data_IF_128695496965
#
_entry.id   IF_128695496965
#
_cell.length_a   1.000
_cell.length_b   1.000
_cell.length_c   1.000
_cell.angle_alpha   90.00
_cell.angle_beta   90.00
_cell.angle_gamma   90.00
#
_symmetry.space_group_name_H-M   'P 1'
#
loop_
_entity.id
_entity.type
_entity.pdbx_description
1 polymer ?
#
# COMPACT_ATOMS: atom_id res chain seq x y z
N UNK A 1 21.45 -15.60 3.64
CA UNK A 1 20.49 -16.02 2.52
C UNK A 1 20.82 -15.52 1.39
N UNK A 2 20.30 -16.77 0.55
CA UNK A 2 20.46 -16.65 -0.80
C UNK A 2 19.39 -15.70 -1.45
N UNK A 3 19.86 -15.01 -2.64
CA UNK A 3 19.11 -14.32 -3.55
C UNK A 3 17.30 -14.49 -3.29
N UNK A 4 17.15 -15.81 -3.52
CA UNK A 4 15.58 -15.97 -3.93
C UNK A 4 15.22 -16.07 -2.29
N UNK A 5 16.03 -16.62 -1.36
CA UNK A 5 15.13 -16.40 0.31
C UNK A 5 15.18 -15.20 0.56
N UNK A 6 16.20 -14.03 0.81
CA UNK A 6 16.01 -12.77 0.26
C UNK A 6 14.72 -12.56 0.03
N UNK A 7 14.27 -12.48 -1.34
CA UNK A 7 13.46 -12.07 -1.97
C UNK A 7 11.92 -12.20 -1.05
N UNK A 8 11.67 -13.59 -1.22
CA UNK A 8 10.82 -14.10 -0.57
C UNK A 8 10.55 -13.18 0.90
N UNK A 9 11.54 -13.08 1.31
CA UNK A 9 11.19 -12.67 2.35
C UNK A 9 10.89 -11.41 2.85
N UNK A 10 11.62 -10.46 2.18
CA UNK A 10 11.34 -9.34 1.66
C UNK A 10 9.80 -9.04 0.87
N UNK A 11 9.11 -9.73 0.02
CA UNK A 11 8.17 -9.81 -0.56
C UNK A 11 7.14 -10.47 0.66
N UNK A 12 7.11 -11.42 1.04
CA UNK A 12 7.02 -11.42 2.24
C UNK A 12 6.47 -10.52 3.68
N UNK A 13 7.06 -9.90 4.03
CA UNK A 13 7.23 -8.47 4.18
C UNK A 13 6.31 -7.36 3.73
N UNK A 14 6.43 -7.15 2.22
CA UNK A 14 5.75 -6.28 1.94
C UNK A 14 4.13 -6.75 1.88
N UNK A 15 4.30 -8.15 1.76
CA UNK A 15 2.75 -8.49 1.72
C UNK A 15 2.24 -8.11 3.30
N UNK A 16 2.66 -8.43 4.18
CA UNK A 16 2.36 -8.12 5.39
C UNK A 16 1.78 -6.32 5.61
N UNK A 17 2.22 -6.03 4.80
CA UNK A 17 1.98 -4.52 5.19
C UNK A 17 0.73 -4.58 4.36
N UNK A 18 0.72 -4.66 2.90
CA UNK A 18 -0.27 -4.46 1.90
C UNK A 18 -1.29 -4.89 2.35
N UNK A 19 -1.37 -6.29 3.55
CA UNK A 19 -2.53 -7.28 3.62
C UNK A 19 -2.45 -8.18 4.87
N UNK A 20 -2.48 -7.36 6.12
CA UNK A 20 -2.57 -8.05 7.38
C UNK A 20 -3.69 -8.76 7.27
N UNK A 21 -2.99 -9.49 8.45
CA UNK A 21 -3.95 -10.59 8.86
C UNK A 21 -5.15 -9.83 9.60
N UNK A 22 -6.71 -10.06 8.91
CA UNK A 22 -7.72 -9.54 9.77
C UNK A 22 -7.67 -9.77 11.42
N UNK A 23 -7.75 -8.31 12.08
CA UNK A 23 -7.77 -8.49 13.82
C UNK A 23 -9.29 -8.17 14.51
N UNK A 24 -9.54 -8.89 15.52
CA UNK A 24 -10.65 -8.79 16.31
C UNK A 24 -10.52 -6.95 16.58
N UNK A 25 -11.13 -6.39 16.68
CA UNK A 25 -11.25 -5.09 17.41
C UNK A 25 -11.18 -5.25 18.91
N UNK A 26 -10.15 -4.46 19.51
CA UNK A 26 -10.37 -4.72 21.02
C UNK A 26 -9.68 -5.68 21.55
N UNK A 27 -8.69 -6.56 21.17
CA UNK A 27 -8.13 -7.30 21.50
C UNK A 27 -6.86 -7.09 22.44
N UNK A 28 -6.67 -7.43 23.67
CA UNK A 28 -5.61 -6.36 24.39
C UNK A 28 -4.35 -6.80 24.11
N UNK A 29 -4.11 -7.68 23.61
CA UNK A 29 -2.77 -8.46 23.43
C UNK A 29 -2.08 -8.19 21.99
N UNK A 30 -2.86 -7.39 20.96
CA UNK A 30 -2.05 -7.21 20.12
C UNK A 30 -1.57 -5.42 19.83
N UNK A 31 -0.60 -5.83 19.16
CA UNK A 31 0.47 -4.90 18.76
C UNK A 31 0.08 -3.99 17.53
N UNK A 32 -0.43 -2.70 17.65
CA UNK A 32 -1.16 -1.66 16.91
C UNK A 32 -0.36 -0.87 16.51
N UNK A 33 1.08 -1.11 15.97
CA UNK A 33 1.95 -0.51 15.39
C UNK A 33 1.28 0.00 13.82
N UNK A 34 1.20 1.26 13.44
CA UNK A 34 0.47 1.98 12.29
C UNK A 34 2.29 1.99 11.34
N UNK A 35 2.75 0.34 11.04
CA UNK A 35 3.54 0.61 10.27
C UNK A 35 2.85 0.27 8.94
N UNK A 36 3.36 1.53 8.35
CA UNK A 36 2.76 2.02 6.80
C UNK A 36 3.94 1.53 5.86
N UNK A 37 3.80 1.81 4.92
CA UNK A 37 4.94 1.14 3.65
C UNK A 37 6.09 2.29 3.67
N UNK A 38 6.08 3.37 4.42
CA UNK A 38 7.40 4.26 4.74
C UNK A 38 8.22 2.75 5.60
N UNK A 39 7.50 1.98 6.28
CA UNK A 39 8.39 1.59 7.16
C UNK A 39 9.10 0.18 6.48
N UNK A 40 8.78 -0.32 5.24
CA UNK A 40 9.68 -0.95 3.80
C UNK A 40 11.23 -0.63 3.45
N UNK A 41 10.96 0.66 3.90
CA UNK A 41 12.05 1.54 2.99
C UNK A 41 13.32 1.12 4.34
N UNK A 42 12.87 1.60 5.15
CA UNK A 42 13.72 1.32 6.39
C UNK A 42 14.39 -0.10 6.84
N UNK A 43 13.35 -0.86 6.71
CA UNK A 43 14.00 -2.25 6.51
C UNK A 43 14.99 -2.58 5.26
N UNK A 44 14.53 -2.56 4.13
CA UNK A 44 15.10 -2.46 3.03
C UNK A 44 17.06 -1.96 3.18
N UNK A 45 16.81 -0.33 3.96
CA UNK A 45 17.94 0.12 3.88
C UNK A 45 18.74 -0.54 4.97
N UNK A 46 18.24 -1.01 5.76
CA UNK A 46 19.13 -1.89 7.01
C UNK A 46 19.68 -2.81 6.09
N UNK A 47 18.72 -3.70 5.84
CA UNK A 47 19.66 -4.93 4.92
C UNK A 47 20.56 -4.75 3.63
N UNK A 48 20.18 -3.45 3.19
CA UNK A 48 21.52 -2.94 2.45
C UNK A 48 22.74 -2.75 3.39
N UNK A 49 22.54 -2.10 4.40
CA UNK A 49 23.47 -2.11 5.97
C UNK A 49 24.65 -3.32 6.14
N UNK A 50 23.71 -4.28 5.75
CA UNK A 50 24.29 -5.64 6.44
C UNK A 50 25.19 -6.31 5.43
N UNK A 51 25.13 -5.51 4.07
CA UNK A 51 26.05 -5.92 3.27
C UNK A 51 25.57 -7.04 1.78
N UNK A 52 23.73 -7.13 2.20
CA UNK A 52 23.38 -7.62 0.70
C UNK A 52 23.95 -6.49 -0.39
N UNK A 53 23.76 -7.47 -1.79
CA UNK A 53 23.97 -6.61 -3.07
C UNK A 53 23.49 -5.92 -3.06
N UNK A 54 23.55 -4.78 -3.53
CA UNK A 54 22.70 -3.61 -4.07
C UNK A 54 21.72 -3.76 -5.26
N UNK A 55 22.14 -4.63 -6.51
CA UNK A 55 21.84 -4.77 -7.43
C UNK A 55 20.59 -5.88 -7.09
N UNK A 56 20.05 -6.37 -6.15
CA UNK A 56 19.70 -7.69 -5.33
C UNK A 56 18.67 -6.99 -5.09
N UNK A 57 18.39 -5.74 -4.41
CA UNK A 57 17.52 -4.89 -4.17
C UNK A 57 16.72 -4.32 -4.51
N UNK A 58 17.56 -4.26 -5.08
CA UNK A 58 17.20 -3.22 -6.65
C UNK A 58 16.17 -3.67 -7.50
N UNK A 59 16.61 -4.83 -7.64
CA UNK A 59 15.41 -5.80 -8.60
C UNK A 59 14.31 -6.58 -7.94
N UNK A 60 14.39 -6.47 -6.39
CA UNK A 60 13.05 -6.62 -5.32
C UNK A 60 11.82 -5.38 -5.68
N UNK A 61 12.90 -4.24 -5.68
CA UNK A 61 11.83 -3.29 -5.67
C UNK A 61 11.64 -2.90 -6.95
N UNK A 62 12.18 -2.79 -7.88
CA UNK A 62 11.47 -2.97 -9.42
C UNK A 62 10.66 -3.79 -9.86
N UNK A 63 10.41 -4.61 -9.40
CA UNK A 63 9.51 -6.37 -9.06
C UNK A 63 8.01 -5.72 -8.43
N UNK A 64 8.47 -4.89 -7.56
CA UNK A 64 7.56 -4.37 -6.47
C UNK A 64 6.73 -3.10 -7.33
N UNK A 65 7.26 -2.49 -8.04
CA UNK A 65 6.73 -1.28 -8.75
C UNK A 65 5.78 -1.63 -9.92
N UNK A 66 6.02 -2.91 -10.61
CA UNK A 66 5.29 -3.61 -11.43
C UNK A 66 4.00 -3.34 -10.94
N UNK A 67 3.76 -4.07 -9.72
CA UNK A 67 2.32 -4.40 -9.26
C UNK A 67 1.69 -5.87 -9.12
N UNK A 68 2.74 -6.51 -9.42
CA UNK A 68 2.39 -7.97 -9.60
C UNK A 68 3.94 -9.04 -9.15
N UNK A 69 3.65 -9.94 -8.71
CA UNK A 69 4.60 -10.30 -8.09
C UNK A 69 4.85 -11.96 -8.73
N UNK A 70 5.15 -12.03 -9.76
CA UNK A 70 4.82 -13.14 -10.85
C UNK A 70 6.02 -14.33 -10.06
N UNK A 71 5.18 -15.23 -10.08
CA UNK A 71 5.72 -16.50 -9.89
C UNK A 71 5.99 -16.64 -8.46
N UNK A 72 5.57 -15.74 -7.66
CA UNK A 72 5.93 -15.60 -5.88
C UNK A 72 5.57 -16.94 -5.09
N UNK A 73 6.26 -17.47 -4.60
CA UNK A 73 6.71 -18.27 -3.35
C UNK A 73 6.41 -17.64 -1.87
N UNK A 74 6.30 -16.16 -1.71
CA UNK A 74 5.38 -15.24 -0.76
C UNK A 74 4.23 -15.85 -0.29
N UNK A 75 4.09 -15.35 0.79
CA UNK A 75 2.44 -15.47 1.44
C UNK A 75 2.26 -14.20 2.23
N UNK A 76 1.10 -13.61 2.34
CA UNK A 76 0.57 -12.23 3.92
C UNK A 76 0.41 -13.79 4.88
N UNK A 77 0.54 -12.90 5.71
CA UNK A 77 0.07 -13.59 7.11
C UNK A 77 -1.38 -14.43 7.36
N UNK A 78 -1.53 -15.70 7.14
CA UNK A 78 -2.71 -16.54 7.47
C UNK A 78 -2.94 -16.85 9.03
N UNK A 79 -2.10 -15.85 10.25
CA UNK A 79 -2.44 -16.48 11.26
C UNK A 79 -1.87 -14.38 12.10
N UNK A 80 -2.91 -14.57 13.24
CA UNK A 80 -2.68 -12.73 13.95
C UNK A 80 -1.59 -12.85 14.44
N UNK A 81 -0.52 -13.99 14.67
CA UNK A 81 0.34 -14.06 15.33
C UNK A 81 1.33 -15.13 13.83
N UNK A 82 2.79 -14.26 13.73
CA UNK A 82 3.72 -14.96 12.79
C UNK A 82 4.96 -15.49 13.38
N UNK A 83 4.91 -16.91 13.95
CA UNK A 83 5.76 -17.44 14.14
C UNK A 83 6.91 -17.93 13.12
N UNK A 84 8.10 -18.23 14.03
CA UNK A 84 8.99 -18.88 12.93
C UNK A 84 9.15 -19.63 11.88
N UNK A 85 7.98 -20.73 12.20
CA UNK A 85 7.74 -21.66 11.39
C UNK A 85 6.54 -21.09 10.08
N UNK A 86 5.69 -20.27 10.17
CA UNK A 86 5.22 -19.44 9.50
C UNK A 86 6.07 -18.56 8.50
N UNK A 87 7.00 -17.57 9.55
CA UNK A 87 7.86 -16.96 8.76
C UNK A 87 8.83 -17.63 7.64
N UNK A 88 9.07 -18.68 8.20
CA UNK A 88 10.14 -19.73 7.16
C UNK A 88 9.30 -20.32 6.34
N UNK A 89 7.86 -20.49 5.98
CA UNK A 89 7.00 -21.12 5.08
C UNK A 89 7.07 -20.86 3.62
N UNK A 90 7.60 -21.61 2.59
CA UNK A 90 7.75 -21.76 1.58
C UNK A 90 6.12 -22.01 1.05
N UNK A 91 5.84 -20.91 -0.16
CA UNK A 91 4.46 -21.01 -0.25
C UNK A 91 4.36 -21.33 -1.80
N UNK A 92 3.45 -22.11 -2.05
CA UNK A 92 2.82 -23.17 -3.68
C UNK A 92 3.10 -21.16 -4.13
N UNK A 93 3.92 -21.72 -5.70
CA UNK A 93 4.36 -20.38 -7.05
C UNK A 93 2.50 -20.02 -6.89
N UNK A 94 2.65 -18.52 -6.66
CA UNK A 94 1.61 -18.21 -7.54
C UNK A 94 1.78 -16.97 -7.72
N UNK A 95 1.24 -15.81 -8.57
CA UNK A 95 1.27 -14.41 -8.84
C UNK A 95 0.44 -13.80 -8.03
N UNK A 96 0.75 -12.76 -7.45
CA UNK A 96 0.48 -11.90 -5.98
C UNK A 96 0.07 -10.73 -6.39
N UNK A 97 -1.44 -10.03 -6.88
CA UNK A 97 -1.49 -8.91 -7.59
C UNK A 97 -0.98 -8.37 -6.26
N UNK A 98 -0.65 -6.99 -6.40
CA UNK A 98 0.19 -5.57 -5.44
C UNK A 98 -0.23 -4.23 -5.94
N UNK A 99 -1.55 -3.98 -7.08
CA UNK A 99 -1.34 -2.97 -8.14
C UNK A 99 -2.08 -1.71 -6.94
N UNK A 100 -2.70 -2.03 -5.98
CA UNK A 100 -3.22 -0.70 -5.53
C UNK A 100 -2.62 -0.24 -4.52
N UNK A 101 -1.20 -1.12 -4.39
CA UNK A 101 -0.32 -0.02 -3.76
C UNK A 101 1.19 0.59 -4.15
N UNK A 102 0.88 0.30 -5.81
CA UNK A 102 1.42 0.73 -6.61
C UNK A 102 1.94 2.39 -6.89
N UNK A 103 1.09 2.68 -6.37
CA UNK A 103 1.28 4.38 -6.47
C UNK A 103 1.88 5.14 -5.68
N UNK A 104 1.51 4.39 -3.96
CA UNK A 104 2.16 4.96 -3.18
C UNK A 104 3.44 4.08 -2.98
N UNK A 105 3.86 3.14 -3.05
CA UNK A 105 5.28 2.56 -3.40
C UNK A 105 5.86 3.03 -4.10
N UNK A 106 5.99 3.70 -5.41
CA UNK A 106 6.67 4.26 -6.20
C UNK A 106 6.98 5.84 -5.76
N UNK A 107 6.09 6.35 -5.66
CA UNK A 107 6.21 7.76 -4.79
C UNK A 107 7.29 7.81 -3.67
N UNK A 108 7.11 7.10 -2.44
CA UNK A 108 8.03 6.78 -1.74
C UNK A 108 9.15 6.44 -1.70
N UNK A 109 9.23 5.19 -3.06
CA UNK A 109 10.74 5.13 -3.05
C UNK A 109 11.28 6.26 -3.71
N UNK A 110 10.72 7.19 -4.52
CA UNK A 110 11.40 7.89 -5.33
C UNK A 110 11.51 9.21 -4.12
N UNK A 111 11.17 9.30 -3.23
CA UNK A 111 11.63 9.93 -1.84
C UNK A 111 12.57 9.48 -1.08
N UNK A 112 12.37 8.17 -0.85
CA UNK A 112 13.71 7.45 -0.18
C UNK A 112 14.52 6.82 -0.76
N UNK A 113 14.81 7.19 -2.40
CA UNK A 113 15.93 6.64 -3.16
C UNK A 113 17.43 7.48 -2.56
N UNK A 114 17.38 8.31 -2.25
CA UNK A 114 19.03 8.88 -1.62
C UNK A 114 19.56 8.61 -0.69
N UNK A 115 18.25 7.63 0.16
CA UNK A 115 18.32 6.95 1.59
C UNK A 115 19.04 5.87 1.69
N UNK A 116 18.42 4.54 0.58
CA UNK A 116 18.67 3.84 0.66
C UNK A 116 20.25 2.84 0.23
N UNK A 117 21.10 4.08 -0.38
CA UNK A 117 22.70 3.94 -0.24
C UNK A 117 22.97 3.29 -1.47
N UNK A 118 22.05 3.36 -2.38
CA UNK A 118 22.38 2.12 -4.16
C UNK A 118 21.34 2.76 -4.94
N UNK A 119 21.81 3.17 -5.94
CA UNK A 119 20.85 3.80 -6.68
C UNK A 119 19.62 2.57 -7.48
N UNK A 120 18.36 2.85 -7.69
CA UNK A 120 17.78 2.33 -8.43
C UNK A 120 18.30 1.90 -9.86
N UNK A 121 18.05 0.76 -10.01
CA UNK A 121 18.70 0.33 -11.62
C UNK A 121 17.43 0.59 -12.50
N UNK A 122 17.51 1.87 -12.96
CA UNK A 122 16.41 1.81 -14.68
C UNK A 122 17.17 0.61 -15.52
N UNK A 123 16.02 -0.48 -15.25
CA UNK A 123 16.56 -1.53 -15.87
C UNK A 123 15.64 -1.45 -17.57
N UNK A 124 16.59 -0.60 -18.64
CA UNK A 124 16.01 -0.79 -19.63
C UNK A 124 14.49 -0.80 -19.99
N UNK A 125 14.03 -0.20 -18.71
CA UNK A 125 12.25 -0.91 -18.97
C UNK A 125 11.61 0.31 -18.92
N UNK A 126 11.17 1.12 -19.69
CA UNK A 126 10.38 2.35 -20.05
C UNK A 126 8.91 1.81 -18.82
N UNK A 127 8.90 0.55 -18.27
CA UNK A 127 7.45 0.67 -17.01
C UNK A 127 7.81 0.81 -16.04
N UNK A 128 8.99 1.10 -15.60
CA UNK A 128 9.70 1.54 -13.98
C UNK A 128 9.67 3.00 -13.73
N UNK A 129 9.18 3.64 -14.27
CA UNK A 129 8.66 5.22 -13.92
C UNK A 129 8.50 5.56 -12.87
N UNK A 130 9.74 5.63 -12.11
CA UNK A 130 9.97 6.31 -10.97
C UNK A 130 8.96 7.94 -11.00
N UNK A 131 8.42 8.30 -10.08
CA UNK A 131 7.58 9.81 -10.14
C UNK A 131 8.78 10.81 -10.48
N UNK A 132 9.28 11.92 -10.71
CA UNK A 132 10.00 12.93 -10.60
C UNK A 132 10.36 13.19 -9.43
N UNK A 133 10.94 14.05 -8.49
CA UNK A 133 10.95 14.25 -7.11
C UNK A 133 10.03 15.91 -7.05
N UNK A 134 10.40 16.54 -7.90
CA UNK A 134 9.78 17.84 -8.71
C UNK A 134 7.94 17.43 -8.69
N UNK A 135 7.92 16.57 -9.11
CA UNK A 135 6.18 16.00 -9.24
C UNK A 135 5.41 15.20 -7.91
N UNK A 136 6.11 14.98 -6.91
CA UNK A 136 5.37 14.65 -5.80
C UNK A 136 5.28 15.97 -5.16
N UNK A 137 3.89 16.30 -4.84
CA UNK A 137 3.19 17.08 -4.05
C UNK A 137 2.33 16.43 -2.90
N UNK A 138 2.05 16.98 -1.93
CA UNK A 138 1.85 17.00 -0.59
C UNK A 138 0.03 17.41 -1.16
N UNK A 139 -0.82 16.59 -1.15
CA UNK A 139 -2.22 16.47 -1.51
C UNK A 139 -3.23 16.44 0.39
N UNK A 140 -4.31 17.31 0.41
CA UNK A 140 -4.95 17.09 1.33
C UNK A 140 -6.21 17.15 0.89
N UNK A 141 -7.12 15.99 1.31
CA UNK A 141 -8.03 15.94 1.22
C UNK A 141 -9.19 16.13 2.61
N UNK A 142 -10.28 16.77 1.76
CA UNK A 142 -11.28 17.23 3.09
C UNK A 142 -12.42 16.33 3.19
N UNK A 143 -12.40 15.20 3.97
CA UNK A 143 -13.33 14.54 4.22
C UNK A 143 -14.78 14.52 4.99
N UNK A 144 -15.47 13.93 4.82
CA UNK A 144 -17.08 14.30 5.49
C UNK A 144 -16.96 14.13 7.51
N UNK A 145 -17.52 14.55 8.18
CA UNK A 145 -17.51 14.41 9.49
C UNK A 145 -17.77 13.26 10.17
N UNK A 146 -16.94 12.85 11.00
CA UNK A 146 -16.92 11.09 11.67
C UNK A 146 -18.33 11.41 12.47
N UNK A 147 -18.87 10.76 11.60
CA UNK A 147 -20.59 10.80 12.42
C UNK A 147 -20.61 9.24 13.16
N UNK A 148 -19.57 8.28 13.29
CA UNK A 148 -19.52 6.91 13.57
C UNK A 148 -19.06 7.39 15.15
N UNK A 149 -20.04 6.57 16.28
CA UNK A 149 -19.24 5.95 17.43
C UNK A 149 -17.39 5.10 17.30
N UNK A 150 -17.37 4.12 16.34
CA UNK A 150 -16.54 3.21 16.16
C UNK A 150 -14.79 3.82 16.24
N UNK A 151 -14.72 4.99 15.78
CA UNK A 151 -13.57 5.10 15.90
C UNK A 151 -12.78 5.54 17.06
N UNK A 152 -13.73 5.73 18.52
CA UNK A 152 -12.68 5.74 19.44
C UNK A 152 -12.60 4.52 20.39
N UNK A 153 -13.13 3.53 20.04
CA UNK A 153 -12.92 2.51 21.26
C UNK A 153 -12.07 1.24 20.75
N UNK A 154 -11.11 1.39 19.81
CA UNK A 154 -9.96 0.59 19.92
C UNK A 154 -8.94 0.94 19.20
N UNK A 155 -7.67 1.23 19.28
CA UNK A 155 -6.20 1.64 18.68
C UNK A 155 -6.67 0.81 16.75
N UNK A 156 -6.81 1.11 16.34
CA UNK A 156 -6.56 0.98 15.00
C UNK A 156 -6.22 1.94 13.91
N UNK A 157 -5.20 0.78 13.27
CA UNK A 157 -4.28 1.18 11.69
C UNK A 157 -5.34 1.75 11.10
N UNK A 158 -5.06 2.76 10.05
CA UNK A 158 -5.91 3.52 9.09
C UNK A 158 -5.10 3.10 8.05
N UNK A 159 -5.58 3.58 6.71
CA UNK A 159 -5.24 3.51 5.45
C UNK A 159 -6.33 4.26 4.90
N UNK A 160 -5.66 5.37 4.35
CA UNK A 160 -6.46 6.17 3.17
C UNK A 160 -6.98 5.15 1.73
N UNK A 161 -8.28 5.14 1.31
CA UNK A 161 -8.00 4.73 0.09
C UNK A 161 -8.80 5.50 -1.36
N UNK A 162 -8.29 5.79 -2.16
CA UNK A 162 -9.11 6.62 -3.28
C UNK A 162 -9.53 5.05 -4.28
N UNK A 163 -10.81 5.12 -4.01
CA UNK A 163 -11.54 4.01 -5.03
C UNK A 163 -12.61 4.85 -6.32
N UNK A 164 -12.67 4.22 -7.23
CA UNK A 164 -13.03 4.33 -8.06
C UNK A 164 -14.73 4.35 -7.95
N UNK A 165 -15.98 5.02 -8.33
CA UNK A 165 -17.03 4.90 -7.97
C UNK A 165 -17.71 3.36 -8.24
N UNK A 166 -17.30 2.87 -9.80
CA UNK A 166 -17.60 1.94 -10.56
C UNK A 166 -17.02 0.79 -9.62
N UNK A 167 -15.77 0.56 -8.50
CA UNK A 167 -15.47 -0.37 -8.08
C UNK A 167 -16.17 -0.99 -7.46
N UNK A 168 -16.36 -2.50 -7.72
CA UNK A 168 -17.01 -3.37 -6.73
C UNK A 168 -16.90 -3.73 -5.75
N UNK A 169 -15.74 -3.65 -4.77
CA UNK A 169 -15.16 -3.52 -3.80
C UNK A 169 -15.75 -3.32 -2.61
N UNK A 170 -16.53 -3.96 -2.43
CA UNK A 170 -17.27 -3.71 -0.82
C UNK A 170 -16.33 -3.86 0.06
N UNK A 171 -16.51 -2.46 1.18
CA UNK A 171 -15.82 -2.41 2.53
C UNK A 171 -15.57 -3.51 2.78
N UNK A 172 -14.52 -4.38 3.10
CA UNK A 172 -14.10 -5.49 4.00
C UNK A 172 -13.65 -6.55 3.13
N UNK A 173 -13.53 -6.29 1.91
CA UNK A 173 -13.22 -7.40 0.73
C UNK A 173 -11.74 -7.12 0.11
N UNK A 174 -10.53 -6.23 0.69
CA UNK A 174 -9.74 -5.86 0.07
C UNK A 174 -8.65 -7.04 -0.05
N UNK A 175 -9.02 -8.04 1.07
CA UNK A 175 -7.90 -9.53 1.19
C UNK A 175 -8.35 -10.55 -0.15
N UNK A 176 -9.92 -10.55 -0.14
CA UNK A 176 -10.57 -11.03 -1.43
C UNK A 176 -10.22 -10.38 -2.35
N UNK A 177 -10.06 -9.64 -2.58
CA UNK A 177 -9.48 -8.29 -4.14
C UNK A 177 -7.63 -8.83 -4.55
N UNK A 178 -7.24 -9.02 -3.52
CA UNK A 178 -5.86 -8.93 -3.18
C UNK A 178 -5.03 -10.53 -3.58
N UNK A 179 -5.88 -11.06 -3.58
CA UNK A 179 -6.23 -12.41 -2.86
C UNK A 179 -4.86 -13.74 -3.14
N UNK A 180 -4.98 -14.02 -1.77
CA UNK A 180 -3.39 -14.87 -0.89
C UNK A 180 -3.57 -15.99 -0.87
N UNK A 181 -4.67 -16.48 -1.77
CA UNK A 181 -5.02 -17.72 -1.65
C UNK A 181 -6.52 -18.74 -1.72
N UNK A 182 -7.33 -18.06 -0.77
CA UNK A 182 -8.62 -17.85 -0.90
C UNK A 182 -9.46 -16.80 -1.15
N UNK A 183 -8.91 -15.69 -2.20
CA UNK A 183 -9.87 -14.80 -2.57
C UNK A 183 -10.34 -15.04 -3.87
N UNK A 184 -11.05 -14.49 -4.55
CA UNK A 184 -11.71 -14.25 -5.69
C UNK A 184 -10.96 -14.65 -6.97
N UNK A 185 -11.37 -16.14 -7.67
CA UNK A 185 -10.42 -16.59 -8.77
C UNK A 185 -11.57 -15.72 -9.78
N UNK A 186 -12.89 -15.38 -10.22
CA UNK A 186 -13.68 -14.66 -11.37
C UNK A 186 -12.73 -13.80 -12.07
N UNK A 187 -13.15 -13.85 -13.50
CA UNK A 187 -12.32 -12.88 -14.57
C UNK A 187 -12.64 -11.48 -13.89
N UNK A 188 -13.76 -11.12 -13.35
CA UNK A 188 -13.99 -9.69 -13.29
C UNK A 188 -13.04 -9.59 -11.76
N UNK A 189 -12.50 -10.44 -11.04
CA UNK A 189 -11.97 -10.13 -10.06
C UNK A 189 -9.78 -10.07 -10.75
N UNK A 190 -9.77 -10.74 -11.86
CA UNK A 190 -8.40 -10.74 -12.01
C UNK A 190 -8.85 -9.30 -12.87
N UNK A 191 -9.86 -9.20 -13.40
CA UNK A 191 -9.39 -7.56 -14.29
C UNK A 191 -9.29 -6.31 -13.52
N UNK A 192 -10.40 -6.74 -12.17
CA UNK A 192 -9.79 -5.32 -11.57
C UNK A 192 -8.31 -5.50 -10.70
N UNK A 193 -7.61 -6.54 -10.65
CA UNK A 193 -6.21 -6.29 -10.48
C UNK A 193 -5.49 -5.75 -11.00
N UNK A 194 -5.82 -5.92 -12.61
CA UNK A 194 -4.93 -5.92 -14.17
C UNK A 194 -4.94 -4.11 -13.91
N UNK A 195 -6.36 -3.28 -13.97
CA UNK A 195 -6.64 -2.36 -14.01
C UNK A 195 -7.39 -1.65 -12.50
N UNK A 196 -6.12 -1.10 -11.26
CA UNK A 196 -7.02 -1.24 -10.20
C UNK A 196 -7.84 0.00 -10.66
N UNK A 197 -8.91 0.31 -9.83
CA UNK A 197 -10.11 0.99 -9.55
C UNK A 197 -9.93 1.31 -8.24
N UNK A 198 -8.86 1.17 -7.53
CA UNK A 198 -8.66 1.36 -5.91
C UNK A 198 -7.06 1.90 -5.44
N UNK A 199 -6.59 2.80 -5.13
CA UNK A 199 -5.32 3.19 -4.91
C UNK A 199 -5.17 3.36 -3.20
N UNK A 200 -4.26 2.72 -2.41
CA UNK A 200 -4.38 2.65 -1.12
C UNK A 200 -2.99 3.34 -0.65
N UNK A 201 -3.51 4.14 0.14
CA UNK A 201 -1.84 5.09 0.83
C UNK A 201 -1.88 5.11 2.20
N UNK A 202 -1.01 4.26 2.79
CA UNK A 202 -0.59 3.62 4.31
C UNK A 202 0.32 5.26 5.04
N UNK A 203 0.80 5.58 4.53
CA UNK A 203 1.82 6.80 4.88
C UNK A 203 0.94 8.19 4.80
N UNK A 204 0.40 8.69 5.57
CA UNK A 204 -0.37 9.41 5.73
C UNK A 204 -0.87 10.13 6.68
N UNK A 205 -1.25 11.39 6.99
CA UNK A 205 -1.35 12.50 8.42
C UNK A 205 -2.61 12.61 8.18
N UNK A 206 -3.54 12.33 9.33
CA UNK A 206 -4.60 12.64 9.79
C UNK A 206 -4.79 13.73 11.02
N UNK A 207 -5.44 14.75 11.21
CA UNK A 207 -5.83 14.86 12.13
C UNK A 207 -7.20 15.05 12.43
N UNK A 208 -6.72 14.68 14.25
CA UNK A 208 -8.01 14.02 14.63
C UNK A 208 -9.22 15.23 15.01
N UNK A 209 -9.44 16.55 15.23
CA UNK A 209 -9.97 17.55 15.14
C UNK A 209 -10.34 18.27 13.31
N UNK A 210 -9.83 17.62 12.29
CA UNK A 210 -9.66 18.21 10.86
C UNK A 210 -10.10 17.41 10.21
N UNK A 211 -11.47 17.10 9.55
CA UNK A 211 -11.66 16.00 8.64
C UNK A 211 -10.65 16.49 7.18
N UNK A 212 -9.50 16.03 7.96
CA UNK A 212 -8.49 16.64 6.60
C UNK A 212 -7.62 14.86 6.66
N UNK A 213 -7.45 14.30 5.82
CA UNK A 213 -6.29 13.38 5.30
C UNK A 213 -5.12 14.31 4.40
N UNK A 214 -4.14 14.25 4.79
CA UNK A 214 -2.67 14.49 3.62
C UNK A 214 -1.62 13.46 3.70
N UNK A 215 -1.03 13.58 2.53
CA UNK A 215 -0.22 12.48 2.13
C UNK A 215 0.55 13.27 0.88
N UNK A 216 1.50 12.59 0.67
CA UNK A 216 2.16 12.49 -0.34
C UNK A 216 2.13 11.96 -1.77
N UNK A 217 1.96 12.28 -2.66
CA UNK A 217 1.77 11.59 -4.30
C UNK A 217 2.20 12.22 -5.52
N UNK A 218 2.56 11.42 -6.26
CA UNK A 218 2.57 12.39 -7.88
C UNK A 218 1.58 12.45 -8.22
N UNK A 219 1.96 13.77 -8.75
CA UNK A 219 0.88 14.70 -9.52
C UNK A 219 0.72 13.85 -10.56
N UNK A 220 1.08 13.15 -11.68
CA UNK A 220 0.96 12.28 -12.31
C UNK A 220 -1.05 11.39 -11.55
N UNK A 221 -0.52 10.18 -11.30
CA UNK A 221 -1.60 10.27 -10.32
C UNK A 221 -2.62 10.91 -10.64
N UNK A 222 -2.40 11.79 -9.31
CA UNK A 222 -3.61 12.53 -8.52
C UNK A 222 -4.16 13.23 -9.81
N UNK A 223 -3.71 14.09 -10.41
CA UNK A 223 -4.18 14.73 -11.74
C UNK A 223 -5.33 14.08 -12.40
N UNK A 224 -5.11 12.74 -12.97
CA UNK A 224 -5.69 12.12 -13.33
C UNK A 224 -7.08 10.85 -12.64
N UNK A 225 -6.77 10.90 -11.72
CA UNK A 225 -8.04 10.46 -10.72
C UNK A 225 -8.87 11.38 -10.38
N UNK A 226 -8.62 12.77 -10.26
CA UNK A 226 -9.67 14.34 -10.34
C UNK A 226 -9.87 14.46 -11.49
N UNK A 227 -9.17 14.42 -13.11
CA UNK A 227 -9.75 14.80 -13.88
C UNK A 227 -10.69 13.60 -14.57
N UNK A 228 -10.35 12.42 -14.27
CA UNK A 228 -11.85 11.49 -14.28
C UNK A 228 -12.94 11.43 -13.75
N UNK A 229 -12.71 12.13 -12.57
CA UNK A 229 -14.28 12.85 -11.64
C UNK A 229 -15.09 11.76 -10.90
N UNK A 230 -14.98 10.36 -10.95
CA UNK A 230 -15.19 8.90 -10.69
C UNK A 230 -14.75 8.80 -9.66
N UNK A 231 -14.03 9.12 -9.06
CA UNK A 231 -12.67 8.86 -7.53
C UNK A 231 -13.43 9.36 -6.45
N UNK A 232 -13.70 8.73 -4.78
CA UNK A 232 -13.81 8.94 -4.04
C UNK A 232 -12.72 8.67 -3.08
N UNK A 233 -11.97 9.39 -1.72
CA UNK A 233 -11.57 8.98 -0.97
C UNK A 233 -12.35 8.22 0.10
N UNK A 234 -11.70 7.37 0.69
CA UNK A 234 -12.34 7.16 2.51
C UNK A 234 -11.35 6.46 3.05
N UNK A 235 -11.41 6.98 4.46
CA UNK A 235 -10.53 6.15 5.54
C UNK A 235 -10.86 5.11 6.26
N UNK A 236 -9.97 3.49 5.66
CA UNK A 236 -10.67 2.18 6.20
C UNK A 236 -9.64 2.27 7.19
N UNK A 237 -10.13 0.85 8.19
CA UNK A 237 -9.53 0.62 8.94
C UNK A 237 -9.03 -1.15 8.24
N UNK A 238 -7.31 -1.00 9.15
CA UNK A 238 -6.59 -2.68 8.19
C UNK A 238 -6.81 -3.95 9.11
N UNK A 239 -7.32 -3.65 10.26
CA UNK A 239 -8.04 -4.90 11.50
C UNK A 239 -9.15 -5.68 10.66
N UNK A 240 -9.95 -4.89 10.22
CA UNK A 240 -11.23 -5.12 9.16
C UNK A 240 -11.21 -5.00 7.40
N UNK A 241 -10.83 -4.50 7.17
CA UNK A 241 -10.58 -3.61 5.91
C UNK A 241 -11.84 -2.59 5.68
N UNK A 242 -12.53 -2.51 6.74
CA UNK A 242 -13.88 -1.61 6.29
C UNK A 242 -13.86 -0.54 6.67
N UNK A 243 -14.42 0.67 6.02
CA UNK A 243 -14.86 1.69 5.75
C UNK A 243 -15.04 2.26 7.01
N UNK A 244 -14.88 3.69 7.84
CA UNK A 244 -15.07 4.46 8.49
C UNK A 244 -14.59 5.82 8.17
N UNK A 245 -15.21 6.44 7.22
CA UNK A 245 -15.26 7.40 6.91
C UNK A 245 -15.13 7.86 5.47
N UNK A 246 -15.81 8.48 4.68
CA UNK A 246 -16.16 8.66 3.30
C UNK A 246 -17.55 8.74 3.15
N UNK A 247 -17.79 8.53 1.66
CA UNK A 247 -16.70 9.16 0.76
C UNK A 247 -16.84 10.53 0.95
N UNK A 248 -15.55 11.03 0.44
CA UNK A 248 -15.21 12.29 0.04
C UNK A 248 -15.19 12.61 -1.83
N UNK A 249 -15.49 13.08 -2.60
CA UNK A 249 -15.16 13.29 -4.08
C UNK A 249 -13.81 13.82 -4.32
N UNK A 250 -13.07 13.12 -5.01
CA UNK A 250 -11.93 13.65 -5.45
C UNK A 250 -11.61 15.06 -6.79
N UNK A 251 -12.91 15.85 -6.52
CA UNK A 251 -13.05 16.94 -7.54
C UNK A 251 -13.34 18.26 -6.54
N UNK A 252 -13.44 19.43 -7.40
CA UNK A 252 -13.39 20.97 -6.70
C UNK A 252 -12.95 21.26 -5.82
N UNK A 253 -13.89 21.81 -4.35
CA UNK A 253 -13.14 22.55 -3.43
C UNK A 253 -12.36 21.64 -2.32
N UNK A 254 -12.65 20.42 -2.40
CA UNK A 254 -12.48 18.87 -1.67
C UNK A 254 -11.10 18.62 -1.19
N UNK A 255 -10.03 18.69 -2.73
CA UNK A 255 -8.90 18.54 -2.66
C UNK A 255 -8.26 19.55 -2.93
N UNK A 256 -6.98 19.57 -2.37
CA UNK A 256 -6.55 20.78 -2.35
C UNK A 256 -4.34 20.86 -2.44
N UNK A 257 -3.95 20.89 -3.06
CA UNK A 257 -2.23 20.80 -3.67
C UNK A 257 -1.78 21.40 -2.79
N UNK A 258 -0.51 20.74 -2.28
CA UNK A 258 0.05 21.70 -0.91
C UNK A 258 1.82 21.90 -1.59
N UNK A 259 2.97 21.86 -1.05
CA UNK A 259 4.29 21.81 -1.30
C UNK A 259 4.63 20.73 -2.41
N UNK A 260 5.77 20.89 -2.91
CA UNK A 260 6.35 19.94 -3.78
C UNK A 260 7.54 19.18 -2.86
N UNK A 261 7.46 18.21 -2.99
CA UNK A 261 9.02 17.36 -2.18
C UNK A 261 10.33 17.72 -2.67
N UNK A 262 10.93 18.11 -1.51
CA UNK A 262 12.29 18.51 -2.56
C UNK A 262 13.38 17.45 -2.30
#
# INVERSE_FOLDING_TARGET
MTRGELERWLHSHFLKLCLPFPRIPGHIILVNAPLGMASYFSLVSHVATLGYPAHWLAGILATLCRGVLARSRAGPPTAEITDEKLAARVWPVKDVCVAPFVAEFRTLLAMWEPLLGFPMVDANDDKLLLPRREAIRNFTIKLPPNTGERMHWNPAVFVLVLKARSSEVAGGDMRRLLDDRTGDSSPAAANSRMEPRIHVVSAFTRKADATTATFWMDTGVMDGLIADGSWEAWIWRTDTWRAVQGPAPLHGDGVSVGEAWC
#
